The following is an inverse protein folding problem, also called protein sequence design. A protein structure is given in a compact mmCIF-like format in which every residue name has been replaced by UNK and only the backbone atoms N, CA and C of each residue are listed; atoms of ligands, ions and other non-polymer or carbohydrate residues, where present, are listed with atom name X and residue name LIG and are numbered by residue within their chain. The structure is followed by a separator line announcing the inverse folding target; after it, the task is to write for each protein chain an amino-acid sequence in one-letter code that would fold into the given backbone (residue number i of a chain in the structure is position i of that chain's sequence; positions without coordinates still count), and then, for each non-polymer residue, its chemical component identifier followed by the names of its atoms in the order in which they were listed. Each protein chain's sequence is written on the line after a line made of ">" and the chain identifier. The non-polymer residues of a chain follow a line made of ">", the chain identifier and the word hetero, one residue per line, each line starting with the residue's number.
data_IF_631630190725
#
_entry.id   IF_631630190725
#
_cell.length_a   1.000
_cell.length_b   1.000
_cell.length_c   1.000
_cell.angle_alpha   90.00
_cell.angle_beta   90.00
_cell.angle_gamma   90.00
#
_symmetry.space_group_name_H-M   'P 1'
#
loop_
_entity.id
_entity.type
_entity.pdbx_description
1 polymer ?
#
# COMPACT_ATOMS: atom_id res chain seq x y z
N UNK A 1 10.19 -3.35 44.17
CA UNK A 1 9.20 -2.76 43.60
C UNK A 1 9.72 -2.46 42.39
N UNK A 2 8.99 -2.92 41.30
CA UNK A 2 9.78 -2.00 40.31
C UNK A 2 8.61 -0.79 39.36
N UNK A 3 9.22 0.32 39.64
CA UNK A 3 8.45 1.52 38.98
C UNK A 3 7.83 1.35 37.77
N UNK A 4 6.32 2.40 37.33
CA UNK A 4 5.38 1.83 36.24
C UNK A 4 5.99 2.78 35.30
N UNK A 5 5.76 2.17 34.24
CA UNK A 5 5.00 2.64 32.98
C UNK A 5 6.20 3.36 32.07
N UNK A 6 6.67 2.65 30.74
CA UNK A 6 7.38 3.48 30.16
C UNK A 6 6.48 4.63 29.03
N UNK A 7 6.64 5.51 29.70
CA UNK A 7 6.10 6.78 29.12
C UNK A 7 6.58 7.37 27.85
N UNK A 8 5.82 7.33 26.53
CA UNK A 8 6.20 7.39 25.70
C UNK A 8 6.99 8.88 25.48
N UNK A 9 8.38 7.77 24.78
CA UNK A 9 9.39 8.65 24.51
C UNK A 9 9.31 8.90 22.80
N UNK A 10 7.51 9.41 22.18
CA UNK A 10 7.43 10.02 21.33
C UNK A 10 7.95 12.02 21.11
N UNK A 11 7.95 12.36 22.54
CA UNK A 11 8.26 13.71 22.24
C UNK A 11 9.10 14.06 21.71
N UNK A 12 10.25 13.34 21.66
CA UNK A 12 11.48 13.70 21.12
C UNK A 12 12.37 13.33 19.73
N UNK A 13 10.83 12.42 18.78
CA UNK A 13 11.04 11.85 17.64
C UNK A 13 9.36 12.38 17.06
N UNK A 14 9.69 12.89 16.19
CA UNK A 14 8.31 13.46 15.50
C UNK A 14 7.85 12.04 14.63
N UNK A 15 7.13 11.18 15.28
CA UNK A 15 6.54 9.98 14.65
C UNK A 15 5.24 10.04 13.74
N UNK A 16 5.71 10.39 12.69
CA UNK A 16 4.64 10.46 11.69
C UNK A 16 3.71 9.00 11.29
N UNK A 17 2.71 8.33 11.54
CA UNK A 17 2.05 7.17 11.10
C UNK A 17 1.04 7.56 10.07
N UNK A 18 1.37 7.23 9.23
CA UNK A 18 0.24 7.37 7.76
C UNK A 18 -1.53 6.21 8.24
N UNK A 19 -0.96 5.69 9.03
CA UNK A 19 -2.51 4.46 9.31
C UNK A 19 -3.27 5.26 10.29
N UNK A 20 -2.67 6.64 11.16
CA UNK A 20 -3.20 7.09 12.12
C UNK A 20 -4.20 8.12 11.66
N UNK A 21 -3.42 8.73 10.48
CA UNK A 21 -4.80 9.65 9.48
C UNK A 21 -5.55 9.22 8.26
N UNK A 22 -5.04 7.96 8.44
CA UNK A 22 -6.19 7.96 6.96
C UNK A 22 -7.62 6.92 7.94
N UNK A 23 -8.86 7.81 7.93
CA UNK A 23 -10.40 7.26 8.60
C UNK A 23 -10.23 6.00 8.36
N UNK A 24 -10.68 5.36 9.85
CA UNK A 24 -11.13 3.80 9.69
C UNK A 24 -12.21 3.40 8.85
N UNK A 25 -13.14 4.39 8.63
CA UNK A 25 -14.42 3.95 7.32
C UNK A 25 -14.05 4.03 6.04
N UNK A 26 -12.33 4.58 5.71
CA UNK A 26 -12.20 4.87 4.57
C UNK A 26 -12.10 3.33 3.51
N UNK A 27 -12.75 3.91 2.57
CA UNK A 27 -13.59 3.11 1.31
C UNK A 27 -12.21 1.57 1.03
N UNK A 28 -11.02 2.71 0.86
CA UNK A 28 -10.31 2.02 0.17
C UNK A 28 -9.18 0.80 1.68
N UNK A 29 -9.33 1.07 2.93
CA UNK A 29 -9.28 0.20 3.79
C UNK A 29 -10.17 -1.03 3.43
N UNK A 30 -11.18 -0.90 3.31
CA UNK A 30 -12.54 -2.08 3.29
C UNK A 30 -12.59 -3.10 1.94
N UNK A 31 -11.48 -2.25 1.10
CA UNK A 31 -11.20 -3.17 -0.53
C UNK A 31 -10.18 -3.48 -0.22
N UNK A 32 -8.69 -3.06 0.75
CA UNK A 32 -7.81 -3.78 1.07
C UNK A 32 -8.49 -5.15 1.53
N UNK A 33 -9.29 -5.11 2.80
CA UNK A 33 -9.42 -6.58 3.10
C UNK A 33 -10.13 -7.23 2.17
N UNK A 34 -10.24 -6.84 1.13
CA UNK A 34 -10.70 -8.49 0.26
C UNK A 34 -9.75 -8.27 -0.78
N UNK A 35 -8.19 -7.60 -1.23
CA UNK A 35 -7.67 -7.63 -2.05
C UNK A 35 -6.67 -8.58 -1.66
N UNK A 36 -6.07 -9.84 -1.75
CA UNK A 36 -5.50 -10.46 -1.60
C UNK A 36 -4.56 -10.72 -2.97
N UNK A 37 -3.38 -10.23 -3.10
CA UNK A 37 -2.54 -10.42 -4.00
C UNK A 37 -0.80 -10.90 -3.87
N UNK A 38 -1.33 -11.56 -2.92
CA UNK A 38 0.08 -12.68 -2.72
C UNK A 38 0.24 -13.76 -3.84
N UNK A 39 1.65 -13.74 -3.99
CA UNK A 39 1.99 -14.95 -5.04
C UNK A 39 1.85 -14.20 -6.59
N UNK A 40 0.97 -13.21 -6.66
CA UNK A 40 0.78 -12.63 -7.89
C UNK A 40 2.02 -12.78 -8.86
N UNK A 41 3.36 -12.16 -8.15
CA UNK A 41 4.49 -12.02 -8.76
C UNK A 41 4.79 -13.14 -9.46
N UNK A 42 5.25 -13.86 -8.27
CA UNK A 42 5.42 -15.85 -8.90
C UNK A 42 5.13 -16.37 -10.05
N UNK A 43 3.45 -16.16 -10.04
CA UNK A 43 2.61 -16.33 -11.42
C UNK A 43 2.83 -15.72 -11.92
N UNK A 44 3.48 -14.48 -12.40
CA UNK A 44 3.67 -13.81 -13.71
C UNK A 44 5.07 -13.53 -14.18
N UNK A 45 6.22 -14.04 -13.10
CA UNK A 45 7.39 -14.24 -13.41
C UNK A 45 7.65 -15.04 -14.84
N UNK A 46 7.02 -16.11 -15.02
CA UNK A 46 6.89 -16.58 -16.59
C UNK A 46 7.19 -15.60 -17.95
N UNK A 47 6.09 -14.53 -17.52
CA UNK A 47 5.96 -13.88 -18.79
C UNK A 47 6.86 -12.21 -18.95
N UNK A 48 7.52 -11.93 -17.93
CA UNK A 48 8.73 -11.45 -17.67
C UNK A 48 9.54 -11.52 -18.18
N UNK A 49 10.59 -10.20 -19.35
CA UNK A 49 12.18 -10.74 -20.10
C UNK A 49 12.78 -10.24 -18.78
N UNK A 50 13.76 -11.38 -18.84
CA UNK A 50 14.70 -11.54 -18.15
C UNK A 50 15.77 -10.07 -18.35
N UNK A 51 15.42 -9.64 -19.41
CA UNK A 51 16.33 -8.59 -19.66
C UNK A 51 15.61 -7.12 -20.35
N UNK A 52 16.71 -6.17 -20.11
CA UNK A 52 15.48 -4.58 -20.11
C UNK A 52 15.31 -4.20 -19.37
N UNK A 53 14.84 -3.00 -18.95
CA UNK A 53 14.21 -2.47 -17.38
C UNK A 53 13.06 -2.81 -16.82
N UNK A 54 12.86 -3.24 -15.76
CA UNK A 54 11.83 -4.36 -14.98
C UNK A 54 11.08 -3.73 -14.64
N UNK A 55 9.75 -4.30 -15.23
CA UNK A 55 8.21 -4.20 -15.50
C UNK A 55 7.88 -3.38 -13.79
N UNK A 56 6.83 -2.47 -13.65
CA UNK A 56 6.24 -2.21 -12.16
C UNK A 56 5.59 -3.27 -11.97
N UNK A 57 5.96 -3.17 -10.65
CA UNK A 57 5.39 -4.40 -9.87
C UNK A 57 3.86 -4.89 -9.92
N UNK A 58 3.90 -6.04 -10.42
CA UNK A 58 2.16 -6.13 -10.52
C UNK A 58 1.26 -5.81 -9.33
N UNK A 59 1.61 -6.18 -8.27
CA UNK A 59 0.97 -5.88 -7.35
C UNK A 59 0.48 -4.51 -6.83
N UNK A 60 1.43 -3.71 -7.18
CA UNK A 60 1.59 -2.04 -7.22
C UNK A 60 0.98 -1.68 -8.41
N UNK A 61 1.23 -2.03 -9.61
CA UNK A 61 -0.13 -1.40 -10.77
C UNK A 61 -1.65 -1.97 -10.30
N UNK A 62 -2.06 -2.93 -9.82
CA UNK A 62 -3.25 -3.15 -9.69
C UNK A 62 -3.90 -2.42 -8.39
N UNK A 63 -3.02 -2.33 -7.10
CA UNK A 63 -3.47 -1.30 -6.21
C UNK A 63 -3.50 0.15 -6.78
N UNK A 64 -3.04 0.58 -7.36
CA UNK A 64 -2.97 1.63 -8.42
C UNK A 64 -4.46 1.59 -9.31
N UNK A 65 -4.78 1.09 -9.85
CA UNK A 65 -5.82 0.38 -10.99
C UNK A 65 -7.25 0.89 -9.89
N UNK A 66 -6.92 0.09 -8.93
CA UNK A 66 -8.01 -0.25 -8.10
C UNK A 66 -8.26 1.16 -7.36
N UNK A 67 -7.34 1.90 -7.09
CA UNK A 67 -7.65 3.44 -6.39
C UNK A 67 -7.65 4.59 -7.59
N UNK A 68 -7.58 4.19 -8.73
CA UNK A 68 -7.69 4.72 -10.12
C UNK A 68 -9.53 4.67 -9.84
N UNK A 69 -10.28 3.31 -10.39
CA UNK A 69 -11.44 2.86 -10.99
C UNK A 69 -12.14 3.84 -9.42
N UNK A 70 -12.01 3.20 -7.90
CA UNK A 70 -12.37 3.88 -6.53
C UNK A 70 -12.65 5.49 -6.50
N UNK A 71 -11.61 6.00 -7.28
CA UNK A 71 -11.71 7.84 -7.33
C UNK A 71 -12.03 8.07 -8.40
N UNK A 72 -12.67 7.57 -9.41
CA UNK A 72 -12.70 7.89 -10.78
C UNK A 72 -11.85 8.60 -11.52
N UNK A 73 -10.53 7.87 -11.18
CA UNK A 73 -9.58 8.78 -12.14
C UNK A 73 -9.15 7.96 -13.32
N UNK A 74 -9.45 8.45 -14.43
CA UNK A 74 -9.60 7.55 -16.12
C UNK A 74 -8.37 7.60 -16.91
N UNK A 75 -7.48 8.10 -15.97
CA UNK A 75 -5.92 8.39 -16.55
C UNK A 75 -5.03 7.67 -15.56
N UNK A 76 -4.64 6.64 -16.74
CA UNK A 76 -3.05 6.54 -15.90
C UNK A 76 -1.73 7.43 -15.35
N UNK A 77 -1.48 7.84 -16.33
CA UNK A 77 -0.67 9.19 -16.45
C UNK A 77 -1.29 10.25 -15.25
N UNK A 78 -2.33 9.86 -14.86
CA UNK A 78 -2.90 10.83 -13.45
C UNK A 78 -2.78 9.94 -12.01
N UNK A 79 -2.47 8.33 -12.32
CA UNK A 79 -2.20 7.86 -11.52
C UNK A 79 -0.67 7.87 -10.76
N UNK A 80 -0.07 7.65 -11.86
CA UNK A 80 1.58 7.54 -11.69
C UNK A 80 2.40 8.89 -12.21
#
# INVERSE_FOLDING_TARGET
>A
MMGARTVMQEALFYSFNLEDHVPQSHLLRAVDHFVDLSGIREKLRPFYSETGRPSIDPELMIRMLLIGYCMGIRSERRLC
#
